data_IF_219293348608
#
_entry.id   IF_219293348608
#
_cell.length_a   1.000
_cell.length_b   1.000
_cell.length_c   1.000
_cell.angle_alpha   90.00
_cell.angle_beta   90.00
_cell.angle_gamma   90.00
#
_symmetry.space_group_name_H-M   'P 1'
#
loop_
_entity.id
_entity.type
_entity.pdbx_description
1 polymer ?
#
# COMPACT_ATOMS: atom_id res chain seq x y z
N UNK A 1 -35.36 -5.54 2.73
CA UNK A 1 -34.79 -6.58 3.25
C UNK A 1 -34.12 -5.93 4.25
N UNK A 2 -33.96 -6.36 5.05
CA UNK A 2 -33.12 -6.41 6.48
C UNK A 2 -31.72 -6.61 6.11
N UNK A 3 -30.74 -5.57 6.11
CA UNK A 3 -29.62 -4.56 6.35
C UNK A 3 -29.25 -4.94 7.41
N UNK A 4 -28.46 -6.02 7.64
CA UNK A 4 -27.73 -6.46 9.24
C UNK A 4 -26.49 -5.76 8.87
N UNK A 5 -26.70 -4.86 9.87
CA UNK A 5 -25.63 -3.88 10.24
C UNK A 5 -24.72 -4.55 10.61
N UNK A 6 -23.21 -4.68 9.68
CA UNK A 6 -22.05 -6.26 10.07
C UNK A 6 -22.32 -5.76 11.85
N UNK A 7 -23.13 -6.93 12.60
CA UNK A 7 -22.49 -6.71 14.08
C UNK A 7 -20.96 -6.80 14.10
N UNK A 8 -20.79 -5.73 15.15
CA UNK A 8 -19.00 -5.53 15.47
C UNK A 8 -18.62 -6.32 16.53
N UNK A 9 -18.53 -8.17 15.65
CA UNK A 9 -18.68 -9.32 16.54
C UNK A 9 -17.20 -8.67 17.24
N UNK A 10 -16.94 -8.84 18.37
CA UNK A 10 -15.98 -8.72 19.44
C UNK A 10 -14.56 -9.52 18.25
N UNK A 11 -13.77 -8.98 18.05
CA UNK A 11 -12.81 -9.37 17.43
C UNK A 11 -11.77 -10.54 18.44
N UNK A 12 -12.27 -11.43 18.29
CA UNK A 12 -11.53 -12.72 18.37
C UNK A 12 -10.02 -12.75 18.83
N UNK A 13 -9.00 -13.54 19.45
CA UNK A 13 -8.05 -13.60 19.59
C UNK A 13 -7.35 -14.21 18.43
N UNK A 14 -7.67 -15.03 18.01
CA UNK A 14 -7.59 -16.05 16.10
C UNK A 14 -7.52 -14.57 15.18
N UNK A 15 -8.40 -13.62 15.06
CA UNK A 15 -8.12 -12.61 14.15
C UNK A 15 -6.72 -11.57 14.35
N UNK A 16 -6.75 -11.30 15.41
CA UNK A 16 -5.10 -11.06 15.81
C UNK A 16 -3.90 -11.46 15.61
N UNK A 17 -4.13 -12.88 16.07
CA UNK A 17 -2.99 -13.45 15.51
C UNK A 17 -2.71 -13.75 14.14
N UNK A 18 -3.83 -14.00 12.77
CA UNK A 18 -3.91 -13.76 11.90
C UNK A 18 -3.44 -12.45 11.28
N UNK A 19 -3.48 -11.71 11.94
CA UNK A 19 -2.77 -10.35 11.65
C UNK A 19 -1.26 -10.25 11.87
N UNK A 20 -0.86 -10.62 12.83
CA UNK A 20 0.40 -10.59 13.37
C UNK A 20 1.12 -11.55 12.00
N UNK A 21 0.51 -12.74 11.96
CA UNK A 21 1.07 -13.49 11.07
C UNK A 21 0.76 -13.23 9.52
N UNK A 22 0.15 -11.86 9.01
CA UNK A 22 -0.28 -11.19 8.18
C UNK A 22 1.26 -10.26 7.52
N UNK A 23 1.46 -9.65 8.82
CA UNK A 23 2.64 -8.94 9.23
C UNK A 23 3.44 -9.22 8.89
N UNK A 24 4.30 -10.43 9.40
CA UNK A 24 5.61 -11.55 9.18
C UNK A 24 5.35 -11.71 7.87
N UNK A 25 4.74 -12.10 7.13
CA UNK A 25 4.09 -12.95 5.70
C UNK A 25 4.57 -12.23 4.93
N UNK A 26 3.65 -10.72 5.33
CA UNK A 26 4.31 -9.89 3.61
C UNK A 26 5.59 -8.84 4.61
N UNK A 27 6.04 -8.78 5.59
CA UNK A 27 7.41 -8.12 6.01
C UNK A 27 9.12 -8.63 4.96
N UNK A 28 8.83 -9.72 4.46
CA UNK A 28 10.57 -9.77 3.97
C UNK A 28 11.14 -10.61 4.82
N UNK A 29 10.94 -10.36 6.73
CA UNK A 29 11.79 -10.47 7.65
C UNK A 29 11.82 -11.72 7.77
N UNK A 30 11.40 -12.85 7.23
CA UNK A 30 11.51 -14.64 7.38
C UNK A 30 12.14 -14.92 5.80
N UNK A 31 12.51 -13.80 4.95
CA UNK A 31 13.11 -14.38 3.28
C UNK A 31 14.46 -15.15 3.51
N UNK A 32 14.51 -16.27 2.79
CA UNK A 32 15.71 -16.85 2.63
C UNK A 32 15.56 -18.43 2.12
N UNK A 33 16.42 -19.54 2.43
CA UNK A 33 16.30 -20.69 1.89
C UNK A 33 16.16 -21.53 3.52
N UNK A 34 15.68 -20.50 4.42
CA UNK A 34 15.71 -21.83 5.59
C UNK A 34 14.40 -22.27 5.82
N UNK A 35 14.08 -23.06 6.61
CA UNK A 35 12.67 -23.88 6.55
C UNK A 35 11.42 -22.86 7.33
N UNK A 36 11.98 -21.76 7.84
CA UNK A 36 11.78 -20.86 7.85
C UNK A 36 10.73 -19.55 7.12
N UNK A 37 11.46 -19.69 5.70
CA UNK A 37 11.36 -19.06 4.60
C UNK A 37 9.68 -19.36 3.87
N UNK A 38 9.36 -21.01 4.86
CA UNK A 38 7.91 -20.68 4.14
C UNK A 38 6.55 -19.88 4.69
N UNK A 39 7.17 -19.44 5.39
CA UNK A 39 6.37 -18.07 5.71
C UNK A 39 6.69 -16.80 5.42
N UNK A 40 7.27 -16.83 4.65
CA UNK A 40 7.65 -15.66 3.52
C UNK A 40 6.83 -15.03 2.32
N UNK A 41 6.08 -14.01 2.03
CA UNK A 41 5.57 -14.00 0.99
C UNK A 41 6.45 -14.24 -0.13
N UNK A 42 7.59 -13.32 -0.42
CA UNK A 42 8.71 -13.18 -1.25
C UNK A 42 9.35 -14.41 -1.46
N UNK A 43 9.34 -15.21 -0.77
CA UNK A 43 10.12 -16.60 -1.04
C UNK A 43 9.25 -17.63 -1.62
N UNK A 44 8.20 -17.66 -1.09
CA UNK A 44 7.04 -18.75 -1.46
C UNK A 44 6.18 -18.30 -2.85
N UNK A 45 6.19 -16.57 -3.26
CA UNK A 45 5.75 -16.23 -4.30
C UNK A 45 6.89 -16.88 -5.63
N UNK A 46 8.31 -16.74 -5.03
CA UNK A 46 8.90 -17.24 -5.97
C UNK A 46 9.55 -16.19 -7.07
N UNK A 47 10.29 -16.57 -7.61
CA UNK A 47 10.98 -15.60 -9.16
C UNK A 47 10.14 -16.39 -10.41
N UNK A 48 9.23 -15.61 -10.76
CA UNK A 48 8.69 -15.92 -12.26
C UNK A 48 9.21 -15.38 -13.27
N UNK A 49 9.56 -16.14 -14.39
CA UNK A 49 9.59 -16.22 -15.97
C UNK A 49 11.29 -15.75 -16.04
N UNK A 50 12.07 -16.75 -14.93
CA UNK A 50 13.42 -17.35 -15.51
C UNK A 50 13.48 -17.74 -16.61
N UNK A 51 14.46 -16.99 -17.45
CA UNK A 51 15.19 -17.68 -18.69
C UNK A 51 15.98 -17.79 -18.98
N UNK A 52 16.49 -19.00 -20.07
CA UNK A 52 18.44 -19.20 -20.32
C UNK A 52 18.45 -17.64 -20.86
N UNK A 53 19.72 -17.11 -20.76
CA UNK A 53 20.00 -16.06 -21.49
C UNK A 53 21.19 -15.76 -22.22
N UNK A 54 22.37 -16.80 -21.56
CA UNK A 54 23.35 -16.96 -22.05
C UNK A 54 23.81 -18.38 -21.73
N UNK A 55 24.29 -19.38 -22.10
CA UNK A 55 24.86 -20.31 -22.30
C UNK A 55 26.45 -20.44 -22.61
N UNK A 56 27.29 -20.82 -21.78
CA UNK A 56 29.03 -21.05 -22.65
C UNK A 56 29.21 -22.19 -21.94
N UNK A 57 29.95 -23.01 -22.84
CA UNK A 57 30.62 -24.30 -22.45
C UNK A 57 32.12 -23.71 -21.71
N UNK A 58 32.72 -23.82 -20.50
CA UNK A 58 34.17 -23.43 -20.71
C UNK A 58 34.55 -24.84 -19.76
N UNK A 59 35.47 -25.32 -20.78
CA UNK A 59 36.12 -26.96 -20.16
C UNK A 59 35.25 -27.95 -19.59
N UNK A 60 34.54 -27.88 -20.54
CA UNK A 60 33.19 -29.35 -20.32
C UNK A 60 32.32 -28.83 -18.93
N UNK A 61 32.40 -27.66 -18.47
CA UNK A 61 30.98 -27.22 -18.00
C UNK A 61 30.05 -26.35 -18.74
N UNK A 62 28.94 -26.61 -18.46
CA UNK A 62 27.58 -25.62 -19.09
C UNK A 62 27.36 -24.61 -18.32
N UNK A 63 28.09 -23.51 -18.33
CA UNK A 63 27.55 -22.48 -17.41
C UNK A 63 26.30 -21.38 -17.92
N UNK A 64 25.22 -21.66 -17.80
CA UNK A 64 24.08 -20.73 -17.85
C UNK A 64 23.83 -19.39 -17.41
N UNK A 65 23.47 -18.35 -17.48
CA UNK A 65 23.25 -17.44 -17.06
C UNK A 65 21.29 -17.10 -17.34
N UNK A 66 20.58 -16.94 -16.21
CA UNK A 66 19.25 -16.87 -17.11
C UNK A 66 18.92 -15.12 -16.48
N UNK A 67 18.03 -14.73 -17.52
CA UNK A 67 17.39 -13.44 -17.81
C UNK A 67 16.18 -13.69 -17.11
N UNK A 68 15.36 -12.29 -16.78
CA UNK A 68 13.82 -12.51 -16.87
C UNK A 68 13.39 -12.33 -18.34
N UNK A 69 11.83 -12.93 -18.47
CA UNK A 69 11.09 -12.57 -19.35
C UNK A 69 11.29 -11.13 -20.37
N UNK A 70 11.83 -9.97 -19.14
CA UNK A 70 11.96 -8.53 -19.25
C UNK A 70 13.04 -8.54 -20.25
N UNK A 71 13.71 -9.58 -20.15
CA UNK A 71 15.32 -9.48 -21.08
C UNK A 71 16.54 -8.22 -20.38
N UNK A 72 16.96 -8.06 -21.28
CA UNK A 72 18.44 -6.87 -21.19
C UNK A 72 18.33 -5.70 -22.22
N UNK A 73 18.43 -4.62 -21.91
CA UNK A 73 18.56 -3.44 -22.72
C UNK A 73 17.59 -2.72 -23.54
N UNK A 74 16.54 -3.02 -23.02
CA UNK A 74 15.00 -2.13 -24.17
C UNK A 74 14.56 -1.15 -22.91
N UNK A 75 14.35 -0.14 -23.21
CA UNK A 75 13.62 0.96 -22.37
C UNK A 75 12.36 1.51 -23.16
N UNK A 76 11.59 0.81 -22.61
CA UNK A 76 9.87 1.62 -23.96
C UNK A 76 8.89 0.78 -23.51
N UNK A 77 7.89 0.98 -24.11
CA UNK A 77 6.47 0.92 -23.76
C UNK A 77 6.34 -1.04 -23.85
N UNK A 78 6.76 -1.99 -24.95
CA UNK A 78 7.13 -3.51 -24.53
C UNK A 78 7.85 -3.65 -23.22
N UNK A 79 8.65 -3.49 -22.50
CA UNK A 79 9.26 -3.43 -21.70
C UNK A 79 8.67 -2.98 -19.94
N UNK A 80 7.94 -2.32 -20.16
CA UNK A 80 6.54 -1.80 -19.59
C UNK A 80 5.50 -2.97 -19.65
N UNK A 81 5.33 -3.37 -20.73
CA UNK A 81 4.24 -4.62 -20.94
C UNK A 81 4.46 -6.03 -20.49
N UNK A 82 6.16 -6.19 -20.88
CA UNK A 82 6.40 -7.50 -20.37
C UNK A 82 6.76 -7.23 -18.54
N UNK A 83 7.02 -6.37 -18.07
CA UNK A 83 6.98 -6.26 -16.46
C UNK A 83 5.87 -6.36 -16.29
N UNK A 84 4.49 -5.85 -16.69
CA UNK A 84 2.96 -5.94 -15.96
C UNK A 84 2.72 -7.36 -16.15
N UNK A 85 2.87 -8.40 -17.04
CA UNK A 85 2.74 -9.91 -17.23
C UNK A 85 3.48 -10.67 -15.95
N UNK A 86 4.67 -10.30 -15.70
CA UNK A 86 6.02 -10.51 -14.85
C UNK A 86 5.18 -10.52 -13.17
N UNK A 87 3.99 -9.20 -12.90
CA UNK A 87 3.69 -9.26 -11.92
C UNK A 87 1.74 -9.79 -11.42
N UNK A 88 1.62 -10.57 -12.77
CA UNK A 88 0.36 -11.22 -12.74
C UNK A 88 0.35 -12.52 -11.11
N UNK A 89 1.09 -13.26 -11.48
CA UNK A 89 1.27 -14.43 -10.47
C UNK A 89 1.30 -14.05 -9.10
N UNK A 90 2.14 -12.95 -8.84
CA UNK A 90 2.22 -12.26 -7.38
C UNK A 90 1.13 -11.64 -6.86
N UNK A 91 1.03 -10.49 -7.77
CA UNK A 91 -0.78 -10.19 -7.35
C UNK A 91 -1.91 -10.92 -7.53
N UNK A 92 -1.96 -12.21 -8.13
CA UNK A 92 -2.94 -13.04 -7.70
C UNK A 92 -2.52 -14.00 -6.58
N UNK A 93 -1.28 -14.10 -6.05
CA UNK A 93 -1.10 -14.91 -4.66
C UNK A 93 -1.10 -14.28 -3.52
N UNK A 94 -0.89 -12.98 -3.65
CA UNK A 94 -1.05 -11.78 -2.79
C UNK A 94 -2.96 -11.79 -2.22
N UNK A 95 -3.74 -11.61 -3.60
CA UNK A 95 -5.16 -11.94 -3.41
C UNK A 95 -5.66 -12.71 -3.01
N UNK A 96 -4.99 -13.83 -3.17
CA UNK A 96 -5.60 -15.21 -2.48
C UNK A 96 -4.94 -15.48 -1.30
N UNK A 97 -3.78 -15.10 -0.45
CA UNK A 97 -3.68 -14.81 0.67
C UNK A 97 -4.43 -13.70 1.23
N UNK A 98 -4.89 -12.42 1.04
CA UNK A 98 -5.75 -11.63 1.77
C UNK A 98 -7.29 -12.20 2.13
N UNK A 99 -7.43 -13.00 0.85
CA UNK A 99 -8.66 -13.61 1.14
C UNK A 99 -9.23 -14.64 2.18
N UNK A 100 -7.82 -15.60 2.39
CA UNK A 100 -7.34 -16.17 3.49
C UNK A 100 -7.64 -15.83 4.89
N UNK A 101 -6.57 -14.55 5.02
CA UNK A 101 -6.42 -13.49 6.18
C UNK A 101 -7.83 -12.94 6.59
N UNK A 102 -8.57 -12.12 5.70
CA UNK A 102 -9.96 -11.99 5.89
C UNK A 102 -11.00 -12.90 6.18
N UNK A 103 -11.07 -14.38 6.01
CA UNK A 103 -11.99 -15.17 6.46
C UNK A 103 -11.60 -15.80 7.80
N UNK A 104 -10.08 -15.65 8.08
CA UNK A 104 -9.72 -15.66 9.83
C UNK A 104 -9.56 -14.32 10.55
N UNK A 105 -10.50 -13.37 10.14
CA UNK A 105 -10.59 -11.73 10.27
C UNK A 105 -9.55 -10.99 10.76
N UNK A 106 -8.39 -11.27 10.19
CA UNK A 106 -7.32 -10.55 10.57
C UNK A 106 -7.49 -8.97 9.81
N UNK A 107 -8.55 -8.70 8.94
CA UNK A 107 -8.91 -7.15 8.01
C UNK A 107 -9.69 -6.58 9.56
N UNK A 108 -10.72 -7.58 9.99
CA UNK A 108 -11.44 -6.93 11.38
C UNK A 108 -10.69 -6.35 12.56
N UNK A 109 -9.20 -6.78 12.43
CA UNK A 109 -8.57 -7.25 13.86
C UNK A 109 -7.77 -5.67 13.45
N UNK A 110 -7.23 -5.84 12.11
CA UNK A 110 -6.68 -4.45 11.06
C UNK A 110 -7.56 -3.15 11.39
N UNK A 111 -8.99 -3.28 10.97
CA UNK A 111 -10.06 -1.72 11.52
C UNK A 111 -9.85 -1.66 12.85
N UNK A 112 -9.94 -2.59 13.58
CA UNK A 112 -10.00 -2.33 15.02
C UNK A 112 -8.86 -1.68 15.57
N UNK A 113 -7.50 -1.95 14.70
CA UNK A 113 -6.04 -1.39 15.47
C UNK A 113 -6.03 0.18 14.78
N UNK A 114 -6.45 0.04 13.69
CA UNK A 114 -6.30 1.84 12.67
C UNK A 114 -7.39 2.28 13.66
N UNK A 115 -8.32 1.83 14.19
CA UNK A 115 -9.67 2.76 15.08
C UNK A 115 -8.66 4.14 15.85
N UNK A 116 -8.36 3.41 16.79
CA UNK A 116 -7.35 4.34 17.75
C UNK A 116 -6.63 5.29 17.36
N UNK A 117 -6.31 4.98 16.02
CA UNK A 117 -5.14 6.00 15.21
C UNK A 117 -5.89 7.13 14.66
N UNK A 118 -6.65 6.28 13.79
CA UNK A 118 -7.55 7.64 12.68
C UNK A 118 -8.50 8.07 13.37
N UNK A 119 -9.27 7.90 14.31
CA UNK A 119 -10.16 8.56 15.06
C UNK A 119 -9.77 9.75 15.74
N UNK A 120 -8.78 9.83 16.31
CA UNK A 120 -8.49 11.25 16.86
C UNK A 120 -7.78 11.58 16.04
N UNK A 121 -6.83 11.33 15.02
CA UNK A 121 -6.01 12.24 14.34
C UNK A 121 -6.85 12.46 12.96
N UNK A 122 -7.83 11.80 12.62
CA UNK A 122 -8.75 12.35 11.29
C UNK A 122 -10.25 12.38 11.30
N UNK A 123 -10.35 11.70 12.41
CA UNK A 123 -12.28 11.91 12.84
C UNK A 123 -12.60 10.62 12.43
N UNK A 124 -11.84 9.43 11.24
CA UNK A 124 -13.11 8.57 10.28
C UNK A 124 -12.77 7.87 11.38
N UNK A 125 -13.34 6.38 11.20
CA UNK A 125 -13.60 5.46 11.60
C UNK A 125 -12.11 4.34 10.92
N UNK A 126 -11.85 3.03 12.07
CA UNK A 126 -10.96 2.36 10.83
C UNK A 126 -11.04 1.48 10.08
N UNK A 127 -12.56 1.18 9.66
CA UNK A 127 -13.08 0.56 8.64
C UNK A 127 -12.60 1.47 7.29
N UNK A 128 -12.80 2.45 6.90
CA UNK A 128 -11.72 3.53 6.07
C UNK A 128 -10.23 3.32 6.25
N UNK A 129 -9.76 2.46 7.20
CA UNK A 129 -8.52 1.62 6.63
C UNK A 129 -7.80 1.29 5.67
N UNK A 130 -8.91 0.63 4.52
CA UNK A 130 -8.55 -0.39 3.53
C UNK A 130 -8.49 0.96 2.53
N UNK A 131 -9.32 2.02 2.24
CA UNK A 131 -9.70 3.09 1.35
C UNK A 131 -8.09 4.22 1.63
N UNK A 132 -7.97 4.08 2.61
CA UNK A 132 -6.47 4.74 3.37
C UNK A 132 -4.90 4.26 2.64
N UNK A 133 -4.88 2.93 2.79
CA UNK A 133 -3.88 2.49 2.29
C UNK A 133 -4.03 2.42 0.40
N UNK A 134 -5.03 2.07 -0.07
CA UNK A 134 -5.25 2.42 -1.31
C UNK A 134 -5.07 3.31 -1.95
N UNK A 135 -5.70 4.92 -1.45
CA UNK A 135 -5.41 5.78 -1.55
C UNK A 135 -4.34 6.70 -1.80
N UNK A 136 -2.88 5.69 -0.93
CA UNK A 136 -1.57 5.69 -0.14
C UNK A 136 -1.07 5.30 -1.86
N UNK A 137 -1.82 4.79 -3.04
CA UNK A 137 -1.12 4.20 -4.25
C UNK A 137 -1.48 5.05 -5.11
N UNK A 138 -3.22 5.19 -5.19
CA UNK A 138 -3.54 6.07 -6.57
C UNK A 138 -4.74 6.21 -5.77
N UNK A 139 -5.15 7.45 -5.89
CA UNK A 139 -5.81 8.80 -5.85
C UNK A 139 -7.15 7.70 -6.17
N UNK A 140 -7.63 7.21 -6.97
CA UNK A 140 -8.94 6.76 -7.99
C UNK A 140 -9.29 5.80 -7.49
N UNK A 141 -8.36 4.40 -6.99
CA UNK A 141 -8.37 3.60 -5.78
C UNK A 141 -9.12 3.74 -4.27
N UNK A 142 -8.34 5.39 -3.95
CA UNK A 142 -8.75 5.87 -3.00
C UNK A 142 -10.37 6.28 -2.95
N UNK A 143 -10.31 7.01 -4.01
CA UNK A 143 -11.70 7.73 -4.03
C UNK A 143 -13.21 7.00 -4.42
N UNK A 144 -12.74 5.70 -4.98
CA UNK A 144 -13.86 4.61 -5.35
C UNK A 144 -13.86 3.37 -3.97
N UNK A 145 -12.70 3.54 -3.09
CA UNK A 145 -13.24 3.02 -2.01
C UNK A 145 -14.12 3.65 -1.13
N UNK A 146 -13.48 4.71 -1.25
CA UNK A 146 -13.84 5.69 -0.32
C UNK A 146 -15.68 5.98 -0.52
N UNK A 147 -15.82 5.83 -2.15
CA UNK A 147 -16.81 5.98 -2.32
C UNK A 147 -18.29 4.54 -1.43
N UNK A 148 -17.34 3.31 -1.85
CA UNK A 148 -18.18 2.57 -1.25
C UNK A 148 -18.95 2.19 -0.27
N UNK A 149 -17.58 2.91 0.89
CA UNK A 149 -17.82 3.47 2.18
C UNK A 149 -19.02 4.34 2.82
N UNK A 150 -19.05 5.26 1.49
CA UNK A 150 -19.98 6.28 1.97
C UNK A 150 -21.57 5.28 1.43
N UNK A 151 -21.63 4.93 0.15
CA UNK A 151 -22.43 4.35 0.13
C UNK A 151 -23.46 3.25 0.78
N UNK A 152 -22.41 2.37 1.54
CA UNK A 152 -22.64 1.33 2.13
C UNK A 152 -23.16 2.00 3.90
N UNK A 153 -23.38 3.35 3.88
CA UNK A 153 -23.70 3.76 5.19
C UNK A 153 -21.80 3.85 6.23
N UNK A 154 -20.99 3.38 6.00
CA UNK A 154 -20.17 3.01 6.97
C UNK A 154 -19.17 4.01 7.37
N UNK A 155 -19.70 5.36 6.63
CA UNK A 155 -18.84 6.83 6.88
C UNK A 155 -20.17 7.75 7.01
N UNK A 156 -20.14 8.41 7.90
CA UNK A 156 -21.08 9.84 7.15
C UNK A 156 -20.14 10.74 6.88
N UNK A 157 -21.23 11.58 5.73
CA UNK A 157 -20.84 12.88 5.20
C UNK A 157 -19.44 13.47 5.88
N UNK A 158 -19.81 13.79 6.60
CA UNK A 158 -18.69 14.40 7.42
C UNK A 158 -17.59 13.70 7.46
N UNK A 159 -16.97 13.05 7.82
CA UNK A 159 -16.34 11.79 7.86
C UNK A 159 -15.63 11.51 6.31
N UNK A 160 -16.36 11.77 5.38
CA UNK A 160 -16.37 11.17 3.65
C UNK A 160 -15.64 12.69 3.28
N UNK A 161 -16.08 13.81 3.82
CA UNK A 161 -15.42 15.02 3.15
C UNK A 161 -14.10 15.16 3.69
N UNK A 162 -13.91 15.03 5.32
CA UNK A 162 -12.63 14.79 5.96
C UNK A 162 -11.46 13.84 5.39
N UNK A 163 -11.91 12.88 5.06
CA UNK A 163 -11.41 11.61 4.53
C UNK A 163 -10.80 11.97 2.98
N UNK A 164 -11.91 12.91 1.87
CA UNK A 164 -11.29 13.27 0.72
C UNK A 164 -10.32 14.48 0.92
N UNK A 165 -10.59 14.90 1.35
CA UNK A 165 -9.38 16.42 1.68
C UNK A 165 -8.36 15.70 2.35
N UNK A 166 -7.96 14.90 3.17
CA UNK A 166 -6.96 13.75 3.29
C UNK A 166 -6.24 13.53 1.54
N UNK A 167 -7.52 12.51 1.15
CA UNK A 167 -6.77 12.13 -0.07
C UNK A 167 -6.01 13.04 -1.01
N UNK A 168 -6.93 14.05 -1.09
CA UNK A 168 -6.65 14.84 -2.22
C UNK A 168 -5.03 15.98 -1.67
N UNK A 169 -4.92 16.61 -0.41
CA UNK A 169 -4.11 16.81 0.15
C UNK A 169 -2.58 16.88 -0.58
N UNK A 170 -2.19 15.54 -0.84
CA UNK A 170 -0.77 14.84 -1.28
C UNK A 170 -0.64 13.70 -2.09
N UNK A 171 -2.20 13.09 -2.10
CA UNK A 171 -2.34 11.62 -2.74
C UNK A 171 -1.05 11.54 -4.21
N UNK A 172 -1.45 12.31 -5.01
CA UNK A 172 -0.64 12.33 -6.62
C UNK A 172 0.68 12.39 -6.47
N UNK A 173 1.18 13.82 -5.24
CA UNK A 173 2.48 14.17 -4.81
C UNK A 173 3.07 13.09 -4.31
N UNK A 174 2.90 12.13 -3.50
CA UNK A 174 3.37 10.82 -2.84
C UNK A 174 3.98 9.86 -3.99
N UNK A 175 2.79 9.78 -4.77
CA UNK A 175 3.14 8.71 -5.73
C UNK A 175 4.02 9.13 -6.98
N UNK A 176 3.78 10.07 -7.43
CA UNK A 176 4.91 11.14 -8.02
C UNK A 176 6.50 11.39 -7.48
N UNK A 177 6.49 11.48 -6.54
CA UNK A 177 7.62 11.71 -5.95
C UNK A 177 8.26 10.58 -5.59
N UNK A 178 7.83 9.23 -5.44
CA UNK A 178 8.36 7.65 -5.16
C UNK A 178 8.57 7.76 -7.03
N UNK A 179 7.85 7.58 -7.79
CA UNK A 179 7.94 7.33 -9.19
C UNK A 179 8.98 8.23 -10.41
N UNK A 180 9.66 9.44 -9.40
CA UNK A 180 10.59 10.56 -10.50
C UNK A 180 11.30 10.95 -9.64
N UNK A 181 10.33 11.75 -8.48
CA UNK A 181 11.45 12.76 -7.28
C UNK A 181 12.33 12.02 -6.69
N UNK A 182 12.50 10.61 -6.66
CA UNK A 182 13.85 10.05 -5.59
C UNK A 182 14.68 10.10 -6.52
N UNK A 183 14.50 10.57 -8.21
CA UNK A 183 15.74 10.88 -8.69
C UNK A 183 16.78 12.05 -9.05
N UNK A 184 15.92 13.12 -8.09
CA UNK A 184 16.47 14.30 -7.58
C UNK A 184 17.52 14.04 -6.51
N UNK A 185 17.25 13.24 -5.47
CA UNK A 185 18.45 12.91 -4.61
C UNK A 185 19.81 12.21 -4.64
N UNK A 186 19.63 11.72 -6.02
CA UNK A 186 21.15 11.22 -6.57
C UNK A 186 21.81 11.81 -7.47
N UNK A 187 21.53 13.32 -7.60
CA UNK A 187 22.29 14.16 -8.11
C UNK A 187 23.22 14.68 -7.18
N UNK A 188 24.26 15.42 -7.77
CA UNK A 188 25.91 15.92 -6.97
C UNK A 188 25.81 17.05 -7.63
N UNK A 189 26.15 18.16 -6.85
CA UNK A 189 27.15 19.56 -7.46
C UNK A 189 28.17 19.24 -7.72
N UNK A 190 28.50 20.63 -8.24
CA UNK A 190 30.16 20.73 -9.31
C UNK A 190 31.13 20.36 -7.53
N UNK A 191 30.68 20.64 -6.54
CA UNK A 191 31.58 20.27 -5.12
C UNK A 191 31.43 19.42 -5.06
N UNK A 192 31.04 17.98 -5.43
CA UNK A 192 30.72 16.56 -5.16
C UNK A 192 30.01 16.80 -3.74
N UNK A 193 29.32 17.60 -3.73
CA UNK A 193 28.04 17.20 -2.80
C UNK A 193 26.71 17.17 -2.96
N UNK A 194 25.56 16.78 -2.19
CA UNK A 194 24.28 16.29 -2.59
C UNK A 194 23.36 17.80 -3.04
N UNK A 195 22.94 17.78 -4.51
CA UNK A 195 22.21 18.77 -4.85
C UNK A 195 20.94 19.16 -4.36
N UNK A 196 20.86 17.98 -3.34
CA UNK A 196 19.34 18.13 -2.21
C UNK A 196 19.94 17.93 -0.96
N UNK A 197 19.78 19.04 -0.50
CA UNK A 197 20.09 19.24 1.11
C UNK A 197 19.48 18.02 2.14
N UNK A 198 18.54 17.76 2.05
CA UNK A 198 17.00 17.02 2.14
C UNK A 198 17.13 15.33 2.44
N UNK A 199 16.21 15.09 3.11
CA UNK A 199 16.56 13.61 2.71
C UNK A 199 15.08 12.73 2.26
N UNK A 200 15.07 11.76 1.81
CA UNK A 200 13.46 11.41 1.37
C UNK A 200 12.51 11.25 2.64
N UNK A 201 13.04 10.73 3.80
CA UNK A 201 12.18 10.87 4.43
C UNK A 201 11.79 11.66 5.19
N UNK A 202 12.43 13.30 5.00
CA UNK A 202 12.09 14.29 5.73
C UNK A 202 10.89 14.74 4.70
N UNK A 203 10.95 14.93 3.27
CA UNK A 203 9.83 15.49 2.15
C UNK A 203 8.62 14.15 2.25
N UNK A 204 8.90 12.79 2.77
CA UNK A 204 7.46 12.44 3.14
C UNK A 204 7.06 12.44 4.23
N UNK A 205 7.77 12.84 5.44
CA UNK A 205 7.36 13.74 6.71
C UNK A 205 6.33 14.75 6.28
N UNK A 206 6.84 15.28 5.64
CA UNK A 206 6.22 17.23 5.22
C UNK A 206 5.05 16.75 4.72
N UNK A 207 4.96 16.05 3.75
CA UNK A 207 3.70 15.27 2.85
C UNK A 207 2.64 14.52 3.32
N UNK A 208 3.22 14.01 4.49
CA UNK A 208 1.80 13.21 5.48
C UNK A 208 1.50 14.60 6.67
N UNK A 209 2.38 15.08 7.04
CA UNK A 209 1.74 15.98 8.37
C UNK A 209 1.34 17.12 7.48
N UNK A 210 0.95 17.51 5.86
CA UNK A 210 0.72 18.64 5.40
C UNK A 210 -1.33 17.77 5.18
N UNK A 211 -1.07 16.52 4.70
CA UNK A 211 -2.09 15.49 4.90
C UNK A 211 -3.15 15.79 6.28
N UNK A 212 -2.52 15.43 7.60
CA UNK A 212 -3.50 15.53 8.57
C UNK A 212 -3.55 16.92 8.66
N UNK A 213 -2.94 17.82 8.44
CA UNK A 213 -3.39 19.65 8.77
C UNK A 213 -4.48 19.88 8.39
N UNK A 214 -4.27 19.61 6.62
CA UNK A 214 -5.77 19.79 5.81
C UNK A 214 -6.66 19.24 6.05
N UNK A 215 -6.71 18.22 6.46
CA UNK A 215 -7.91 17.06 7.11
C UNK A 215 -8.68 17.65 7.96
N UNK A 216 -7.72 18.00 9.35
CA UNK A 216 -8.32 18.34 10.61
C UNK A 216 -8.32 19.84 10.54
N UNK A 217 -8.21 21.02 9.61
CA UNK A 217 -8.63 22.05 9.48
C UNK A 217 -10.18 21.99 8.66
N UNK A 218 -9.96 21.29 7.76
CA UNK A 218 -11.35 20.59 7.03
C UNK A 218 -12.79 20.47 8.26
N UNK A 219 -11.76 19.40 8.95
CA UNK A 219 -12.81 18.90 10.54
C UNK A 219 -13.36 20.11 11.66
N UNK A 220 -12.52 20.87 11.23
CA UNK A 220 -12.90 22.34 12.36
C UNK A 220 -13.82 23.11 11.96
N UNK A 221 -13.58 23.66 10.20
CA UNK A 221 -14.36 24.19 9.85
C UNK A 221 -15.78 23.73 9.51
N UNK A 222 -15.83 22.47 9.26
CA UNK A 222 -17.42 21.74 9.15
C UNK A 222 -18.16 21.53 10.29
N UNK A 223 -16.80 21.64 11.73
CA UNK A 223 -17.52 22.06 13.31
C UNK A 223 -17.96 23.27 13.49
N UNK A 224 -17.62 24.05 12.49
CA UNK A 224 -18.00 25.75 12.92
C UNK A 224 -19.21 25.92 11.98
N UNK A 225 -19.21 25.15 10.98
CA UNK A 225 -20.42 25.42 9.91
C UNK A 225 -21.80 25.01 10.14
N UNK A 226 -21.63 23.76 11.23
CA UNK A 226 -23.00 23.11 11.69
C UNK A 226 -23.42 21.78 10.75
N UNK A 227 -22.69 21.91 9.61
CA UNK A 227 -22.83 21.41 8.10
C UNK A 227 -22.76 19.70 8.47
N UNK A 228 -23.35 19.20 10.00
CA UNK A 228 -22.77 17.77 10.23
C UNK A 228 -23.59 17.47 11.49
N UNK A 229 -25.15 18.03 11.89
CA UNK A 229 -25.98 17.71 12.82
C UNK A 229 -27.34 17.80 12.36
N UNK A 230 -27.32 17.58 11.31
CA UNK A 230 -28.87 16.92 10.12
C UNK A 230 -28.90 16.12 10.01
N UNK A 231 -29.29 15.48 10.37
CA UNK A 231 -30.41 13.72 10.74
C UNK A 231 -29.21 12.53 9.96
#
# INVERSE_FOLDING_TARGET
MNSSVPQDSKVGPGAYFALAFAAVFFSGLLGGKEWYGVFDFTTLNGAFGKVVSKASLDDGTLTTSSSAFRGVGGSGAMDGFLFALGLIPAVMFALGTINVLEHYGALRAARRLLTPLLRPLLGIPGTAGLALIGSLQSTDVGASLTRNLSDEGQISEKEKDVFAMFQFSAGAMITNFFSSGAILFTLVAADGTAAVPTSIGACIAVMFIMKIVGANLLRLFLSFTGKGDAA
#
